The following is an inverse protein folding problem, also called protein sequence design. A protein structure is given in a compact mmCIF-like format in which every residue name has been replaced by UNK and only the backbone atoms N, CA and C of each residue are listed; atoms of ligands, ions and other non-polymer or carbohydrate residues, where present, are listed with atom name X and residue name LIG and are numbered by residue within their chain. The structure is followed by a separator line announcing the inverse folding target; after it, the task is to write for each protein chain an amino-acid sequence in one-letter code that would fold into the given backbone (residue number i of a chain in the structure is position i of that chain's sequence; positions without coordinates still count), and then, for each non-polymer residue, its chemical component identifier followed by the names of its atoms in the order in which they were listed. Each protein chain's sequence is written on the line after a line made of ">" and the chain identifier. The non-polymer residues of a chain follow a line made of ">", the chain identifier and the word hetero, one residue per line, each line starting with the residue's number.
data_IF_172901949195
#
_entry.id   IF_172901949195
#
_cell.length_a   1.000
_cell.length_b   1.000
_cell.length_c   1.000
_cell.angle_alpha   90.00
_cell.angle_beta   90.00
_cell.angle_gamma   90.00
#
_symmetry.space_group_name_H-M   'P 1'
#
loop_
_entity.id
_entity.type
_entity.pdbx_description
1 polymer ?
#
# COMPACT_ATOMS: atom_id res chain seq x y z
N UNK A 1 -3.77 -44.14 -59.48
CA UNK A 1 -3.19 -42.78 -59.30
C UNK A 1 -3.71 -42.23 -57.96
N UNK A 2 -2.72 -42.02 -57.25
CA UNK A 2 -2.46 -41.77 -56.00
C UNK A 2 -2.53 -43.21 -54.79
N UNK A 3 -1.89 -43.13 -53.82
CA UNK A 3 -1.17 -42.48 -52.84
C UNK A 3 0.17 -42.63 -52.24
N UNK A 4 1.40 -42.06 -51.77
CA UNK A 4 2.73 -43.01 -50.99
C UNK A 4 2.92 -41.35 -50.37
N UNK A 5 2.91 -42.20 -48.81
CA UNK A 5 3.32 -41.43 -47.73
C UNK A 5 4.02 -40.49 -47.38
N UNK A 6 4.10 -39.63 -46.86
CA UNK A 6 5.27 -38.60 -46.50
C UNK A 6 4.73 -37.97 -45.51
N UNK A 7 4.14 -39.08 -43.83
CA UNK A 7 3.89 -38.17 -42.85
C UNK A 7 4.26 -38.84 -41.77
N UNK A 8 5.64 -39.23 -41.57
CA UNK A 8 5.83 -39.77 -40.14
C UNK A 8 7.48 -39.24 -39.26
N UNK A 9 8.30 -38.67 -39.91
CA UNK A 9 9.25 -37.97 -39.75
C UNK A 9 9.37 -36.77 -38.80
N UNK A 10 7.83 -35.76 -39.26
CA UNK A 10 7.68 -34.63 -38.76
C UNK A 10 7.26 -34.77 -37.39
N UNK A 11 6.37 -35.72 -37.04
CA UNK A 11 5.93 -36.43 -35.79
C UNK A 11 6.80 -36.43 -34.33
N UNK A 12 8.23 -37.42 -34.91
CA UNK A 12 8.85 -37.66 -33.81
C UNK A 12 10.32 -36.58 -33.41
N UNK A 13 10.29 -35.94 -34.12
CA UNK A 13 10.85 -34.31 -33.94
C UNK A 13 10.16 -33.65 -33.21
N UNK A 14 8.73 -33.37 -32.96
CA UNK A 14 7.49 -32.50 -32.14
C UNK A 14 8.22 -33.28 -30.88
N UNK A 15 8.32 -34.35 -30.58
CA UNK A 15 7.77 -34.94 -29.39
C UNK A 15 8.97 -34.96 -28.69
N UNK A 16 10.52 -34.66 -29.40
CA UNK A 16 11.28 -34.44 -28.61
C UNK A 16 11.86 -33.33 -28.00
N UNK A 17 11.02 -32.36 -28.79
CA UNK A 17 10.91 -30.90 -28.38
C UNK A 17 10.37 -30.76 -27.00
N UNK A 18 9.30 -31.49 -27.00
CA UNK A 18 8.46 -30.95 -25.22
C UNK A 18 8.73 -31.48 -24.44
N UNK A 19 9.68 -32.96 -24.60
CA UNK A 19 10.23 -33.35 -23.60
C UNK A 19 11.33 -32.63 -23.34
N UNK A 20 11.85 -31.98 -23.79
CA UNK A 20 13.61 -30.99 -23.64
C UNK A 20 13.17 -29.93 -22.50
N UNK A 21 11.90 -29.49 -23.15
CA UNK A 21 11.43 -27.77 -22.50
C UNK A 21 10.64 -28.84 -20.83
N UNK A 22 10.39 -29.79 -21.15
CA UNK A 22 9.47 -30.06 -19.41
C UNK A 22 10.90 -30.68 -19.01
N UNK A 23 12.32 -31.06 -19.04
CA UNK A 23 13.61 -31.25 -18.54
C UNK A 23 14.50 -30.20 -17.82
N UNK A 24 14.05 -29.02 -18.09
CA UNK A 24 14.64 -27.81 -18.00
C UNK A 24 13.58 -27.93 -16.47
N UNK A 25 14.91 -27.51 -15.13
CA UNK A 25 14.64 -27.12 -14.24
C UNK A 25 13.63 -25.85 -13.84
N UNK A 26 12.46 -25.65 -13.47
CA UNK A 26 11.75 -24.55 -13.67
C UNK A 26 12.61 -23.42 -12.32
N UNK A 27 13.84 -22.65 -12.98
CA UNK A 27 14.31 -21.97 -12.50
C UNK A 27 13.68 -20.69 -12.13
N UNK A 28 12.93 -20.22 -12.74
CA UNK A 28 11.68 -19.60 -12.15
C UNK A 28 10.84 -19.61 -10.98
N UNK A 29 11.89 -19.47 -9.85
CA UNK A 29 11.01 -19.23 -8.59
C UNK A 29 11.48 -17.52 -8.51
N UNK A 30 10.27 -16.78 -8.98
CA UNK A 30 10.48 -15.34 -8.80
C UNK A 30 10.45 -15.58 -7.11
N UNK A 31 11.46 -15.16 -6.61
CA UNK A 31 11.74 -14.94 -4.98
C UNK A 31 10.50 -13.45 -5.32
N UNK A 32 9.34 -13.65 -5.05
CA UNK A 32 8.25 -12.85 -4.81
C UNK A 32 8.48 -13.18 -3.24
N UNK A 33 9.22 -12.69 -2.77
CA UNK A 33 8.91 -11.88 -1.31
C UNK A 33 7.75 -11.38 -1.29
N UNK A 34 6.19 -11.52 -1.16
CA UNK A 34 5.21 -11.43 -0.90
C UNK A 34 5.05 -10.60 0.34
N UNK A 35 5.59 -8.85 0.13
CA UNK A 35 5.57 -7.47 1.12
C UNK A 35 4.11 -8.08 2.07
N UNK A 36 4.51 -8.74 3.35
CA UNK A 36 3.66 -9.75 4.35
C UNK A 36 3.32 -7.94 5.17
N UNK A 37 2.40 -7.17 4.60
CA UNK A 37 1.69 -6.33 5.14
C UNK A 37 0.34 -6.46 5.96
N UNK A 38 0.60 -6.09 7.60
CA UNK A 38 -0.60 -6.06 7.81
C UNK A 38 -1.37 -4.60 8.31
N UNK A 39 -2.69 -4.84 8.01
CA UNK A 39 -3.36 -3.13 8.60
C UNK A 39 -3.42 -3.64 9.85
N UNK A 40 -2.69 -2.39 10.62
CA UNK A 40 -2.93 -3.08 12.18
C UNK A 40 -3.72 -1.69 12.83
N UNK A 41 -4.01 -0.96 12.36
CA UNK A 41 -4.74 0.34 12.42
C UNK A 41 -5.48 1.43 12.04
N UNK A 42 -6.86 1.52 12.15
CA UNK A 42 -6.90 2.74 11.27
C UNK A 42 -8.03 3.90 11.75
N UNK A 43 -7.89 5.76 11.39
CA UNK A 43 -8.66 6.42 11.90
C UNK A 43 -9.57 7.20 10.68
N UNK A 44 -10.52 7.30 10.66
CA UNK A 44 -11.27 7.98 9.90
C UNK A 44 -12.12 9.65 10.22
N UNK A 45 -11.76 10.21 9.74
CA UNK A 45 -11.90 11.79 10.01
C UNK A 45 -12.88 12.44 8.91
N UNK A 46 -13.43 13.40 9.52
CA UNK A 46 -14.44 14.07 8.66
C UNK A 46 -14.27 15.24 8.76
N UNK A 47 -13.78 16.70 8.15
CA UNK A 47 -13.70 17.91 8.18
C UNK A 47 -14.65 18.73 8.45
N UNK A 48 -14.53 20.23 8.43
CA UNK A 48 -15.86 21.19 8.91
C UNK A 48 -16.28 21.49 7.35
N UNK A 49 -15.83 21.20 6.18
CA UNK A 49 -16.16 21.21 4.63
C UNK A 49 -16.64 19.94 4.20
N UNK A 50 -16.77 18.62 4.87
CA UNK A 50 -17.45 17.18 4.62
C UNK A 50 -16.35 16.44 4.10
N UNK A 51 -15.13 17.10 4.05
CA UNK A 51 -13.97 16.10 3.17
C UNK A 51 -13.96 14.57 4.05
N UNK A 52 -13.72 14.15 3.56
CA UNK A 52 -14.34 12.27 4.29
C UNK A 52 -12.95 11.62 3.66
N UNK A 53 -11.41 11.45 4.62
CA UNK A 53 -10.51 10.25 4.77
C UNK A 53 -10.29 9.69 5.67
N UNK A 54 -9.34 8.39 5.39
CA UNK A 54 -9.21 7.77 6.62
C UNK A 54 -7.16 7.78 6.23
N UNK A 55 -6.70 7.32 7.66
CA UNK A 55 -5.50 7.12 7.42
C UNK A 55 -5.69 5.97 8.55
N UNK A 56 -4.78 4.77 7.50
CA UNK A 56 -4.29 3.22 7.64
C UNK A 56 -2.92 3.34 8.04
N UNK A 57 -2.70 2.12 8.83
CA UNK A 57 -1.41 2.03 9.58
C UNK A 57 -1.32 0.53 9.35
N UNK A 58 -0.14 0.22 8.49
CA UNK A 58 0.60 -1.35 8.13
C UNK A 58 1.86 -1.43 8.72
N UNK A 59 1.77 -2.36 9.25
CA UNK A 59 2.98 -3.06 10.07
C UNK A 59 3.72 -3.79 8.50
N UNK A 60 5.14 -3.66 8.80
CA UNK A 60 6.04 -4.33 7.53
C UNK A 60 6.96 -5.24 8.19
N UNK A 61 6.52 -6.62 8.36
CA UNK A 61 7.38 -7.39 9.35
C UNK A 61 8.62 -7.06 9.55
N UNK A 62 9.67 -6.62 10.72
CA UNK A 62 11.40 -6.36 10.65
C UNK A 62 11.77 -5.11 9.86
N UNK A 63 10.84 -4.47 9.26
CA UNK A 63 10.77 -2.98 8.43
C UNK A 63 10.29 -1.56 9.19
N UNK A 64 9.14 -1.35 8.45
CA UNK A 64 8.88 -0.03 9.00
C UNK A 64 7.52 -0.14 9.57
N UNK A 65 6.41 0.68 10.07
CA UNK A 65 5.60 0.85 10.29
C UNK A 65 5.05 2.18 9.57
N UNK A 66 3.78 1.93 8.33
CA UNK A 66 3.30 3.11 7.52
C UNK A 66 2.12 3.21 7.63
N UNK A 67 1.86 4.77 7.45
CA UNK A 67 1.03 5.42 7.51
C UNK A 67 0.65 5.93 6.08
N UNK A 68 -0.28 5.87 5.87
CA UNK A 68 -1.54 6.13 4.57
C UNK A 68 -2.11 6.59 4.83
N UNK A 69 -2.42 8.13 4.23
CA UNK A 69 -3.74 8.96 3.80
C UNK A 69 -4.91 8.58 3.05
N UNK A 70 -5.74 8.69 2.83
CA UNK A 70 -6.88 8.40 1.50
C UNK A 70 -7.75 9.23 2.07
N UNK A 71 -7.95 10.40 0.62
CA UNK A 71 -9.58 10.92 0.62
C UNK A 71 -10.14 10.58 0.12
N UNK A 72 -11.36 10.51 0.56
CA UNK A 72 -12.99 9.58 -0.10
C UNK A 72 -13.71 10.83 -0.53
N UNK A 73 -13.89 11.95 -0.06
CA UNK A 73 -14.99 13.10 -0.55
C UNK A 73 -13.81 14.08 -0.40
N UNK A 74 -14.15 15.67 -0.80
CA UNK A 74 -14.14 16.98 -0.65
C UNK A 74 -13.01 17.26 -0.40
N UNK A 75 -11.68 17.02 -0.56
CA UNK A 75 -10.46 17.23 -0.91
C UNK A 75 -10.16 17.60 -2.19
N UNK A 76 -9.82 18.94 -2.45
CA UNK A 76 -9.57 19.55 -3.73
C UNK A 76 -8.23 20.38 -3.14
N UNK A 77 -7.12 20.45 -3.60
CA UNK A 77 -5.94 21.52 -3.46
C UNK A 77 -5.44 21.64 -4.89
N UNK A 78 -5.22 22.30 -5.25
CA UNK A 78 -3.68 22.44 -6.94
C UNK A 78 -2.87 22.84 -6.64
N UNK A 79 -2.33 23.41 -5.19
CA UNK A 79 -1.24 22.32 -5.06
C UNK A 79 -0.76 21.48 -3.41
N UNK A 80 0.00 21.12 -3.36
CA UNK A 80 0.14 20.52 -2.44
C UNK A 80 0.56 20.93 -0.98
N UNK A 81 -0.47 20.28 0.07
CA UNK A 81 -0.44 21.02 1.54
C UNK A 81 0.54 19.90 2.33
N UNK A 82 0.92 20.11 3.73
CA UNK A 82 1.97 19.63 4.83
C UNK A 82 0.46 19.18 5.80
N UNK A 83 0.43 17.95 5.95
CA UNK A 83 -0.48 17.33 7.06
C UNK A 83 0.50 17.13 8.24
N UNK A 84 -0.30 17.17 9.07
CA UNK A 84 0.16 17.12 10.40
C UNK A 84 -0.50 15.80 11.21
N UNK A 85 0.03 14.90 11.87
CA UNK A 85 -0.99 14.04 12.49
C UNK A 85 -0.42 13.71 13.78
N UNK A 86 -0.79 14.29 15.37
CA UNK A 86 -0.70 14.66 16.67
C UNK A 86 -1.72 12.72 17.18
N UNK A 87 -0.67 11.68 17.19
CA UNK A 87 -1.15 10.79 18.18
C UNK A 87 -1.18 10.45 19.44
N UNK A 88 -1.78 10.49 20.65
CA UNK A 88 -2.24 10.36 21.82
C UNK A 88 -1.88 11.60 22.43
N UNK A 89 -1.65 12.65 22.43
CA UNK A 89 -1.32 14.10 21.86
C UNK A 89 0.17 14.11 21.98
N UNK A 90 0.82 13.42 21.33
CA UNK A 90 2.20 13.90 20.59
C UNK A 90 2.27 14.06 19.05
N UNK A 91 3.05 15.21 18.58
CA UNK A 91 3.20 15.71 17.33
C UNK A 91 3.84 14.58 16.79
N UNK A 92 3.48 13.69 15.91
CA UNK A 92 4.34 12.45 15.27
C UNK A 92 4.76 13.35 14.03
N UNK A 93 4.37 14.33 13.66
CA UNK A 93 4.36 15.16 11.98
C UNK A 93 6.04 14.98 11.57
N UNK A 94 7.07 15.39 12.49
CA UNK A 94 8.30 15.31 12.51
C UNK A 94 8.97 14.18 12.54
N UNK A 95 8.46 12.56 12.45
CA UNK A 95 8.69 11.55 11.84
C UNK A 95 8.47 11.03 10.63
N UNK A 96 7.02 11.58 10.37
CA UNK A 96 6.12 11.87 8.93
C UNK A 96 7.27 12.64 8.05
N UNK A 97 8.14 11.98 6.90
CA UNK A 97 8.54 13.23 5.82
C UNK A 97 6.82 13.85 4.96
N UNK A 98 7.11 15.03 5.39
CA UNK A 98 5.90 15.90 4.62
C UNK A 98 5.80 16.23 3.29
N UNK A 99 4.82 16.77 2.85
CA UNK A 99 4.57 16.62 1.74
C UNK A 99 3.51 15.90 0.97
N UNK A 100 2.09 15.50 1.51
CA UNK A 100 1.55 14.88 1.21
C UNK A 100 0.65 15.54 -0.13
N UNK A 101 1.27 14.79 -1.43
CA UNK A 101 0.33 16.17 -2.47
C UNK A 101 -0.63 14.85 -2.82
N UNK A 102 -2.62 15.68 -2.71
CA UNK A 102 -3.16 14.86 -2.39
C UNK A 102 -4.50 15.74 -3.55
N UNK A 103 -4.87 14.87 -4.67
CA UNK A 103 -5.93 15.45 -4.87
C UNK A 103 -7.56 14.23 -4.81
N UNK A 104 -8.25 15.01 -4.97
CA UNK A 104 -9.76 14.49 -4.89
C UNK A 104 -10.16 12.87 -4.94
N UNK A 105 -10.15 12.12 -4.71
CA UNK A 105 -9.84 10.58 -4.69
C UNK A 105 -8.58 9.98 -4.70
N UNK A 106 -7.87 10.27 -4.43
CA UNK A 106 -5.97 10.22 -4.65
C UNK A 106 -5.96 9.75 -2.79
N UNK A 107 -5.15 8.36 -2.87
CA UNK A 107 -3.97 8.13 -1.81
C UNK A 107 -2.81 9.13 -1.59
N UNK A 108 -2.72 9.42 -0.82
CA UNK A 108 -1.53 9.77 -0.60
C UNK A 108 0.05 9.31 -1.75
N UNK A 109 0.81 9.79 -2.29
CA UNK A 109 1.70 9.02 -2.89
C UNK A 109 3.07 8.54 -2.43
N UNK A 110 3.04 9.09 -0.94
CA UNK A 110 4.23 9.06 -0.11
C UNK A 110 3.64 8.17 1.34
N UNK A 111 3.73 7.34 1.89
CA UNK A 111 3.70 7.00 3.03
C UNK A 111 4.27 7.69 4.07
N UNK A 112 3.51 8.13 5.63
CA UNK A 112 5.16 8.33 6.42
C UNK A 112 5.38 7.05 7.40
N UNK A 113 7.01 7.30 7.18
CA UNK A 113 7.55 5.84 7.50
C UNK A 113 8.00 5.80 9.31
N UNK A 114 7.79 5.22 10.29
CA UNK A 114 8.01 5.09 11.13
C UNK A 114 8.90 3.55 11.59
N UNK A 115 9.35 3.84 12.89
CA UNK A 115 9.87 2.41 13.44
C UNK A 115 8.89 1.38 13.43
N UNK A 116 8.67 0.07 13.40
CA UNK A 116 7.93 -1.23 13.19
C UNK A 116 7.28 -0.80 14.51
N UNK A 117 8.19 -0.89 15.71
CA UNK A 117 6.92 -0.57 17.12
C UNK A 117 6.30 0.51 17.43
N UNK A 118 6.25 1.58 16.32
CA UNK A 118 5.54 2.73 16.07
C UNK A 118 3.62 2.05 15.94
N UNK A 119 3.96 1.00 15.20
CA UNK A 119 2.25 0.33 15.16
C UNK A 119 2.00 -0.30 16.36
N UNK A 120 2.83 -0.44 17.11
CA UNK A 120 2.07 -1.25 18.67
C UNK A 120 1.84 -0.49 19.83
N UNK A 121 0.46 -0.85 20.34
CA UNK A 121 -0.40 0.47 21.23
C UNK A 121 -1.02 1.41 20.45
N UNK A 122 -1.41 1.29 18.83
CA UNK A 122 -1.73 2.50 18.22
C UNK A 122 -3.62 2.27 18.69
N UNK A 123 -4.23 1.50 19.11
CA UNK A 123 -5.65 1.13 19.02
C UNK A 123 -6.08 2.26 20.30
N UNK A 124 -7.36 2.76 20.27
CA UNK A 124 -7.93 3.51 21.48
C UNK A 124 -7.25 4.96 21.62
N UNK A 125 -5.83 4.93 21.00
CA UNK A 125 -5.11 6.26 20.83
C UNK A 125 -6.05 7.22 19.98
N UNK A 126 -6.03 8.99 20.73
CA UNK A 126 -6.80 9.42 20.17
C UNK A 126 -5.73 10.02 18.68
N UNK A 127 -6.30 10.71 17.97
CA UNK A 127 -5.82 11.01 16.47
C UNK A 127 -6.69 12.21 16.08
N UNK A 128 -5.46 12.89 15.84
CA UNK A 128 -5.67 14.76 15.21
C UNK A 128 -4.90 14.55 13.82
N UNK A 129 -5.65 14.84 13.05
CA UNK A 129 -4.89 15.50 12.02
C UNK A 129 -5.04 17.09 11.50
N UNK A 130 -4.02 17.63 11.31
CA UNK A 130 -4.01 18.89 10.86
C UNK A 130 -3.39 19.15 9.62
N UNK A 131 -4.19 20.01 9.07
CA UNK A 131 -3.80 21.04 7.69
C UNK A 131 -2.72 22.44 7.90
N UNK A 132 -1.57 22.29 7.93
CA UNK A 132 -0.84 23.09 8.72
C UNK A 132 -0.97 23.70 10.18
N UNK A 133 -1.11 24.55 10.51
CA UNK A 133 -1.67 24.54 11.86
C UNK A 133 -3.75 24.50 12.31
N UNK A 134 -4.31 24.29 11.34
CA UNK A 134 -5.48 23.94 11.82
C UNK A 134 -6.44 22.21 11.48
N UNK A 135 -7.07 22.25 12.70
CA UNK A 135 -7.24 20.65 13.05
C UNK A 135 -8.41 20.75 11.94
N UNK A 136 -8.31 19.59 11.11
CA UNK A 136 -9.21 19.28 9.88
C UNK A 136 -9.53 17.88 9.75
N UNK A 137 -9.49 16.87 11.53
CA UNK A 137 -10.27 16.09 11.91
C UNK A 137 -9.87 15.62 13.14
N UNK A 138 -10.44 15.04 13.86
CA UNK A 138 -9.84 14.54 15.36
C UNK A 138 -10.87 13.36 15.33
N UNK A 139 -10.54 11.80 15.52
CA UNK A 139 -10.70 10.65 15.76
C UNK A 139 -10.24 9.40 16.87
N UNK A 140 -10.55 8.49 17.10
CA UNK A 140 -9.65 7.27 17.79
C UNK A 140 -9.40 6.69 16.90
N UNK A 141 -8.08 5.69 16.83
CA UNK A 141 -7.77 5.35 16.41
C UNK A 141 -8.32 3.61 16.45
N UNK A 142 -9.01 2.91 15.29
CA UNK A 142 -9.75 1.61 15.69
C UNK A 142 -8.58 0.60 15.19
N UNK A 143 -8.05 -0.21 16.11
CA UNK A 143 -7.47 -1.53 15.90
C UNK A 143 -7.96 -2.24 15.01
N UNK A 144 -7.22 -3.38 14.20
CA UNK A 144 -8.11 -4.11 13.51
C UNK A 144 -7.47 -5.68 14.11
#
# INVERSE_FOLDING_TARGET
>A
MFTQKTSTFAFLALLFFVALVASLPSTFSPNLQVRQEETVAHANFTDVNEAVGEVLFFRIPRQDCEAILQFFKGFESSNPEDYFFIIGGEDVSGTMRKNLTISNGATAPNPAIFEESFCDGLDGKEFIIKLQNEEIGSTVIEGN
#
